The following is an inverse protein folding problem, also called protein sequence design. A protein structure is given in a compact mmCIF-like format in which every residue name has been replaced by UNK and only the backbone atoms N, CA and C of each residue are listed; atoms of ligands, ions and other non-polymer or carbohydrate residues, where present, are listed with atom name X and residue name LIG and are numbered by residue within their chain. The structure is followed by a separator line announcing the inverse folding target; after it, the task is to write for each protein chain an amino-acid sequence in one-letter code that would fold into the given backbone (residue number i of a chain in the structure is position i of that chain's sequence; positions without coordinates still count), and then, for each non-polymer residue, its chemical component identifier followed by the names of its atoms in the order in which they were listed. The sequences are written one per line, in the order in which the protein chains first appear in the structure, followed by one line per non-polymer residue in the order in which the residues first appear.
data_IF_362645268113
#
_entry.id   IF_362645268113
#
_cell.length_a   1.000
_cell.length_b   1.000
_cell.length_c   1.000
_cell.angle_alpha   90.00
_cell.angle_beta   90.00
_cell.angle_gamma   90.00
#
_symmetry.space_group_name_H-M   'P 1'
#
loop_
_entity.id
_entity.type
_entity.pdbx_description
1 polymer ?
#
# COMPACT_ATOMS: atom_id res chain seq x y z
N UNK A 1 7.95 2.96 -8.90
CA UNK A 1 7.02 1.54 -9.51
C UNK A 1 6.06 1.15 -8.08
N UNK A 2 5.47 0.87 -8.05
CA UNK A 2 4.28 -0.05 -7.37
C UNK A 2 4.64 -1.57 -7.66
N UNK A 3 5.51 -1.61 -6.36
CA UNK A 3 6.00 -3.92 -6.01
C UNK A 3 4.91 -4.71 -5.64
N UNK A 4 3.95 -3.90 -4.67
CA UNK A 4 3.44 -4.91 -3.63
C UNK A 4 2.03 -3.73 -2.84
N UNK A 5 0.81 -4.44 -3.41
CA UNK A 5 -0.21 -3.84 -2.60
C UNK A 5 -1.01 -4.74 -1.52
N UNK A 6 -1.29 -4.32 -0.35
CA UNK A 6 -1.70 -4.80 0.37
C UNK A 6 -3.29 -4.14 0.94
N UNK A 7 -4.27 -5.33 0.87
CA UNK A 7 -5.23 -4.76 0.98
C UNK A 7 -6.54 -5.58 2.33
N UNK A 8 -6.92 -4.81 3.43
CA UNK A 8 -7.63 -4.93 4.36
C UNK A 8 -8.79 -4.65 4.77
N UNK A 9 -10.02 -5.07 4.71
CA UNK A 9 -11.97 -4.77 5.00
C UNK A 9 -11.84 -3.54 4.22
N UNK A 10 -11.83 -3.37 2.72
CA UNK A 10 -12.23 -2.38 2.00
C UNK A 10 -13.03 -2.96 1.07
N UNK A 11 -14.28 -2.79 1.22
CA UNK A 11 -15.77 -2.29 0.44
C UNK A 11 -15.53 -4.14 0.61
N UNK A 12 -15.43 -4.58 -0.67
CA UNK A 12 -16.48 -6.42 -0.35
C UNK A 12 -14.95 -6.74 -0.08
N UNK A 13 -13.53 -6.82 -0.03
CA UNK A 13 -12.67 -7.23 -0.05
C UNK A 13 -12.15 -7.45 1.39
N UNK A 14 -11.92 -8.52 1.86
CA UNK A 14 -11.61 -8.58 3.65
C UNK A 14 -9.95 -8.74 3.23
N UNK A 15 -9.23 -9.71 2.44
CA UNK A 15 -7.96 -9.44 2.47
C UNK A 15 -7.44 -9.50 1.03
N UNK A 16 -6.65 -8.61 0.37
CA UNK A 16 -6.32 -9.46 -0.91
C UNK A 16 -4.26 -8.80 -0.89
N UNK A 17 -3.79 -9.59 -1.49
CA UNK A 17 -2.25 -8.79 -1.57
C UNK A 17 -2.18 -9.10 -2.99
N UNK A 18 -1.22 -8.36 -3.63
CA UNK A 18 -0.51 -8.39 -4.43
C UNK A 18 0.36 -8.12 -4.93
N UNK A 19 1.43 -8.76 -5.86
CA UNK A 19 3.02 -7.85 -5.75
C UNK A 19 2.83 -7.92 -7.48
N UNK A 20 3.30 -6.18 -8.22
CA UNK A 20 2.99 -6.53 -9.00
C UNK A 20 4.66 -6.45 -10.10
N UNK A 21 4.49 -6.93 -11.43
CA UNK A 21 5.65 -7.29 -12.02
C UNK A 21 6.05 -5.83 -12.89
N UNK A 22 7.60 -5.79 -12.74
CA UNK A 22 8.14 -4.69 -13.89
C UNK A 22 7.25 -4.47 -15.16
N UNK A 23 6.94 -3.41 -15.66
CA UNK A 23 5.84 -2.98 -17.00
C UNK A 23 4.66 -2.77 -16.75
N UNK A 24 3.88 -3.65 -17.81
CA UNK A 24 2.78 -3.09 -17.83
C UNK A 24 1.98 -4.51 -17.19
N UNK A 25 0.96 -4.32 -15.98
CA UNK A 25 0.36 -5.44 -15.14
C UNK A 25 -0.84 -5.28 -15.67
N UNK A 26 -1.72 -5.63 -16.65
CA UNK A 26 -3.05 -5.69 -16.97
C UNK A 26 -3.94 -6.88 -15.74
N UNK A 27 -5.06 -6.23 -14.89
CA UNK A 27 -5.68 -6.53 -14.09
C UNK A 27 -7.08 -6.47 -15.04
N UNK A 28 -7.78 -7.89 -15.16
CA UNK A 28 -8.88 -8.56 -15.52
C UNK A 28 -9.65 -8.85 -14.64
N UNK A 29 -11.11 -8.73 -14.53
CA UNK A 29 -12.09 -8.82 -13.72
C UNK A 29 -13.36 -9.41 -14.23
N UNK A 30 -13.91 -10.45 -14.09
CA UNK A 30 -15.95 -10.55 -14.64
C UNK A 30 -16.65 -9.32 -14.61
N UNK A 31 -16.74 -8.73 -12.87
CA UNK A 31 -17.71 -8.02 -12.67
C UNK A 31 -17.67 -6.74 -12.30
N UNK A 32 -16.12 -6.16 -12.41
CA UNK A 32 -15.76 -5.01 -12.57
C UNK A 32 -15.42 -4.55 -11.60
N UNK A 33 -16.15 -4.68 -10.34
CA UNK A 33 -15.76 -4.25 -9.00
C UNK A 33 -14.67 -4.33 -8.39
N UNK A 34 -14.07 -5.52 -8.65
CA UNK A 34 -12.65 -5.90 -7.80
C UNK A 34 -11.53 -4.78 -8.64
N UNK A 35 -11.74 -4.89 -9.46
CA UNK A 35 -10.66 -3.58 -10.43
C UNK A 35 -11.14 -2.12 -10.18
N UNK A 36 -12.21 -1.85 -10.06
CA UNK A 36 -12.71 -0.36 -9.33
C UNK A 36 -11.79 -0.33 -7.97
N UNK A 37 -12.18 -1.54 -7.19
CA UNK A 37 -12.08 -1.34 -5.69
C UNK A 37 -10.52 -0.97 -5.80
N UNK A 38 -9.61 -1.93 -6.63
CA UNK A 38 -8.06 -2.12 -6.77
C UNK A 38 -7.49 -0.30 -7.44
N UNK A 39 -8.43 0.38 -8.31
CA UNK A 39 -8.35 1.79 -8.43
C UNK A 39 -8.50 2.75 -7.29
N UNK A 40 -9.40 2.66 -6.69
CA UNK A 40 -9.88 2.87 -4.99
C UNK A 40 -8.80 3.01 -4.11
N UNK A 41 -8.09 1.71 -4.28
CA UNK A 41 -6.76 1.56 -2.67
C UNK A 41 -5.86 2.48 -3.07
N UNK A 42 -5.46 2.10 -4.72
CA UNK A 42 -4.55 3.39 -5.23
C UNK A 42 -4.11 4.59 -5.52
N UNK A 43 -5.78 5.08 -5.73
CA UNK A 43 -5.88 6.77 -5.38
C UNK A 43 -5.91 7.18 -3.95
N UNK A 44 -6.40 6.08 -2.60
CA UNK A 44 -5.78 6.41 -1.69
C UNK A 44 -4.56 6.97 -1.22
N UNK A 45 -3.65 5.83 -1.99
CA UNK A 45 -2.02 5.46 -1.57
C UNK A 45 -1.45 6.58 -2.38
N UNK A 46 -1.97 7.67 -3.43
CA UNK A 46 -1.66 8.80 -4.09
C UNK A 46 -1.80 10.16 -3.17
N UNK A 47 -2.87 9.83 -2.26
CA UNK A 47 -3.63 11.01 -1.77
C UNK A 47 -4.61 11.33 -1.81
N UNK A 48 -5.38 10.33 -2.54
CA UNK A 48 -6.91 10.45 -2.92
C UNK A 48 -7.41 10.80 -1.48
N UNK A 49 -9.36 11.25 -1.58
CA UNK A 49 -9.87 11.25 -0.06
C UNK A 49 -10.25 9.57 0.54
N UNK A 50 -10.10 9.78 1.52
CA UNK A 50 -10.87 8.22 2.36
C UNK A 50 -11.96 8.62 2.18
N UNK A 51 -13.13 8.04 2.11
CA UNK A 51 -14.35 7.66 2.49
C UNK A 51 -14.75 6.89 3.43
N UNK A 52 -15.91 6.79 4.30
CA UNK A 52 -16.28 5.58 4.87
C UNK A 52 -17.04 5.15 4.47
N UNK A 53 -17.64 5.20 3.08
CA UNK A 53 -17.82 4.29 2.45
C UNK A 53 -16.91 2.69 1.73
N UNK A 54 -15.76 3.62 1.53
CA UNK A 54 -14.43 2.58 1.52
C UNK A 54 -14.32 1.42 2.55
N UNK A 55 -14.72 1.90 3.62
CA UNK A 55 -14.82 0.38 4.72
C UNK A 55 -15.75 -0.29 4.59
N UNK A 56 -15.41 -1.61 4.68
CA UNK A 56 -16.57 -2.72 4.49
C UNK A 56 -17.60 -2.65 5.78
N UNK A 57 -18.60 -3.02 5.12
CA UNK A 57 -19.93 -3.15 6.13
C UNK A 57 -19.63 -3.86 7.48
N UNK A 58 -19.85 -3.80 9.07
CA UNK A 58 -19.23 -4.29 9.44
C UNK A 58 -17.92 -4.13 10.42
N UNK A 59 -17.54 -3.62 9.54
CA UNK A 59 -16.31 -3.34 9.68
C UNK A 59 -15.58 -1.95 10.89
N UNK A 60 -14.90 -1.49 11.45
CA UNK A 60 -14.58 -0.55 12.13
C UNK A 60 -13.35 0.74 11.29
N UNK A 61 -12.47 -0.48 10.87
CA UNK A 61 -11.09 0.45 10.00
C UNK A 61 -10.75 -0.83 8.71
N UNK A 62 -10.64 0.35 7.58
CA UNK A 62 -9.68 -0.53 6.91
C UNK A 62 -8.31 -0.11 6.42
N UNK A 63 -7.94 -0.66 5.90
CA UNK A 63 -6.15 -0.47 5.72
C UNK A 63 -5.62 -0.87 4.22
N UNK A 64 -5.06 0.04 3.52
CA UNK A 64 -4.05 0.25 2.20
C UNK A 64 -2.85 0.10 2.77
N UNK A 65 -2.14 -0.73 1.99
CA UNK A 65 -0.89 -0.74 2.14
C UNK A 65 -0.01 -0.95 0.62
N UNK A 66 1.39 -0.17 0.23
CA UNK A 66 1.77 -0.59 -0.62
C UNK A 66 3.54 -0.27 -0.41
N UNK A 67 4.07 -0.87 -1.56
CA UNK A 67 5.49 -1.26 -1.25
C UNK A 67 5.85 -0.22 -2.81
N UNK A 68 6.09 0.78 -2.48
CA UNK A 68 6.53 1.73 -3.88
C UNK A 68 8.25 1.58 -4.15
N UNK A 69 9.05 1.05 -4.97
CA UNK A 69 10.55 1.11 -5.58
C UNK A 69 10.26 2.70 -6.07
N UNK A 70 11.86 3.22 -5.24
CA UNK A 70 11.88 4.83 -6.24
C UNK A 70 13.45 3.88 -7.55
N UNK A 71 12.71 4.64 -8.57
CA UNK A 71 13.90 4.43 -9.40
C UNK A 71 15.13 5.47 -8.85
N UNK A 72 16.43 4.78 -8.54
CA UNK A 72 17.91 5.42 -8.27
C UNK A 72 18.16 6.81 -9.13
N UNK A 73 17.38 7.80 -9.16
CA UNK A 73 17.35 9.48 -9.92
C UNK A 73 17.91 10.00 -8.38
N UNK A 74 19.10 10.00 -8.73
CA UNK A 74 20.03 11.12 -8.19
C UNK A 74 19.20 12.35 -7.82
N UNK A 75 19.21 12.17 -6.65
CA UNK A 75 18.57 13.51 -5.88
C UNK A 75 19.88 14.17 -5.62
N UNK A 76 20.15 15.48 -6.27
CA UNK A 76 21.30 16.38 -6.67
C UNK A 76 21.50 17.30 -5.23
N UNK A 77 20.72 17.35 -4.58
CA UNK A 77 19.96 17.72 -3.06
C UNK A 77 19.52 17.75 -2.28
N UNK A 78 19.82 16.65 -1.65
CA UNK A 78 19.83 16.87 -0.13
C UNK A 78 21.18 15.50 0.72
N UNK A 79 21.88 15.96 1.83
CA UNK A 79 21.88 14.75 2.79
C UNK A 79 21.37 14.21 3.59
N UNK A 80 20.69 13.13 2.72
CA UNK A 80 20.09 11.88 3.84
C UNK A 80 20.99 11.10 4.07
N UNK A 81 21.08 10.25 5.40
CA UNK A 81 21.58 9.51 5.77
C UNK A 81 21.59 7.76 4.89
N UNK A 82 22.94 7.31 5.51
CA UNK A 82 22.99 6.11 4.72
C UNK A 82 22.15 5.13 5.02
N UNK A 83 20.88 5.27 4.59
CA UNK A 83 19.51 3.91 4.60
C UNK A 83 19.31 4.20 3.20
N UNK A 84 20.44 3.22 2.54
CA UNK A 84 20.06 3.10 0.83
C UNK A 84 19.25 2.05 0.10
N UNK A 85 18.04 1.93 0.76
CA UNK A 85 16.96 0.95 0.40
C UNK A 85 15.77 1.64 -0.52
N UNK A 86 15.66 1.99 -1.92
CA UNK A 86 14.81 2.67 -2.68
C UNK A 86 13.64 2.19 -2.47
N UNK A 87 12.74 1.07 -1.19
CA UNK A 87 11.90 1.30 -0.89
C UNK A 87 11.23 1.43 -0.06
N UNK A 88 9.98 2.66 -0.88
CA UNK A 88 9.09 3.12 0.51
C UNK A 88 7.63 2.58 0.79
N UNK A 89 7.60 2.08 2.12
CA UNK A 89 6.16 1.63 2.22
C UNK A 89 4.82 2.86 2.77
N UNK A 90 4.28 2.95 1.85
CA UNK A 90 2.90 3.55 2.48
C UNK A 90 1.93 2.76 2.79
N UNK A 91 1.20 3.19 4.50
CA UNK A 91 0.22 2.84 4.81
C UNK A 91 -1.20 4.08 5.30
N UNK A 92 -2.24 3.53 4.61
CA UNK A 92 -3.21 4.29 4.68
C UNK A 92 -4.28 4.04 6.09
N UNK A 93 -4.66 4.16 7.16
CA UNK A 93 -5.57 3.39 8.14
C UNK A 93 -6.65 4.48 7.72
N UNK A 94 -8.04 3.97 7.46
CA UNK A 94 -9.38 4.55 7.16
C UNK A 94 -10.47 4.06 8.40
N UNK A 95 -10.53 5.05 9.34
CA UNK A 95 -11.39 4.35 10.17
C UNK A 95 -12.92 4.97 9.53
N UNK A 96 -13.90 4.19 10.40
CA UNK A 96 -15.28 4.54 10.08
C UNK A 96 -15.77 5.80 10.19
N UNK A 97 -15.11 6.43 11.09
CA UNK A 97 -15.47 7.82 11.31
C UNK A 97 -14.71 8.87 10.37
N UNK A 98 -14.21 8.68 8.81
CA UNK A 98 -13.36 9.61 8.15
C UNK A 98 -12.22 10.11 8.95
N UNK A 99 -11.57 9.27 9.87
CA UNK A 99 -10.02 10.17 10.11
C UNK A 99 -9.05 9.01 9.58
N UNK A 100 -8.20 9.60 8.26
CA UNK A 100 -7.34 8.52 7.63
C UNK A 100 -6.09 9.43 8.30
N UNK A 101 -5.42 8.22 8.97
CA UNK A 101 -3.39 8.18 9.00
C UNK A 101 -2.80 7.59 7.99
N UNK A 102 -1.59 8.46 7.32
CA UNK A 102 -1.38 8.22 6.46
C UNK A 102 0.40 8.46 7.16
N UNK A 103 0.94 7.18 6.71
CA UNK A 103 2.21 6.79 7.38
C UNK A 103 2.90 6.32 6.82
N UNK A 104 4.68 7.16 6.59
CA UNK A 104 5.19 6.46 5.49
C UNK A 104 6.90 6.12 6.48
N UNK A 105 6.64 4.63 6.10
CA UNK A 105 7.85 3.69 7.47
C UNK A 105 8.79 3.25 6.46
N UNK A 106 9.59 2.86 6.41
CA UNK A 106 11.70 2.54 6.04
C UNK A 106 10.94 0.62 5.99
N UNK A 107 11.07 -0.12 5.32
CA UNK A 107 11.01 -1.59 5.33
C UNK A 107 11.51 -1.74 6.35
N UNK A 108 11.13 -2.23 7.49
CA UNK A 108 11.99 -3.03 8.62
C UNK A 108 12.31 -4.19 7.85
N UNK A 109 13.71 -4.03 7.79
CA UNK A 109 14.70 -5.50 7.34
C UNK A 109 14.25 -6.55 8.40
N UNK A 110 13.58 -7.72 8.41
CA UNK A 110 13.77 -8.88 9.27
C UNK A 110 14.49 -9.42 9.24
N UNK A 111 15.34 -9.06 10.36
CA UNK A 111 17.06 -9.41 10.46
C UNK A 111 15.94 -10.36 11.51
N UNK A 112 15.54 -11.88 11.10
CA UNK A 112 15.43 -13.26 11.56
C UNK A 112 16.81 -13.99 11.78
N UNK A 113 17.34 -13.63 12.71
CA UNK A 113 18.70 -14.71 13.43
C UNK A 113 17.81 -16.05 13.63
N UNK A 114 18.28 -16.97 12.28
CA UNK A 114 17.85 -18.21 13.02
C UNK A 114 19.52 -19.16 13.32
N UNK A 115 19.22 -19.07 14.64
CA UNK A 115 20.53 -19.83 15.01
C UNK A 115 19.87 -20.75 15.97
N UNK A 116 19.82 -22.09 15.56
CA UNK A 116 19.73 -23.23 16.72
C UNK A 116 20.85 -23.74 17.32
N UNK A 117 20.83 -24.60 18.43
CA UNK A 117 21.56 -24.79 19.77
C UNK A 117 22.66 -25.55 19.36
#
# INVERSE_FOLDING_TARGET
MLRFLSISRLAVIDRLELEFAPGLNVLTGETGAGKSILVGAVGLLVGGRASADLVRTGEETAAVQAIFETPSWTARSSPAPRCATPLARWSICTDSTSTSSCSIHPPTSTSSTNSPP
#
